data_IF_061909807659
#
_entry.id   IF_061909807659
#
_cell.length_a   1.000
_cell.length_b   1.000
_cell.length_c   1.000
_cell.angle_alpha   90.00
_cell.angle_beta   90.00
_cell.angle_gamma   90.00
#
_symmetry.space_group_name_H-M   'P 1'
#
loop_
_entity.id
_entity.type
_entity.pdbx_description
1 polymer ?
#
# COMPACT_ATOMS: atom_id res chain seq x y z
N UNK A 1 10.70 5.30 17.22
CA UNK A 1 10.78 4.20 15.98
C UNK A 1 11.72 5.60 15.36
N UNK A 2 13.00 5.43 14.96
CA UNK A 2 13.35 6.46 14.30
C UNK A 2 14.60 6.19 13.33
N UNK A 3 15.01 6.32 12.50
CA UNK A 3 16.07 6.25 12.18
C UNK A 3 17.84 6.95 12.85
N UNK A 4 18.30 6.50 13.43
CA UNK A 4 19.05 7.85 13.81
C UNK A 4 19.71 8.71 12.96
N UNK A 5 19.86 9.99 13.19
CA UNK A 5 20.41 11.28 12.74
C UNK A 5 22.21 10.76 12.01
N UNK A 6 22.73 9.87 12.67
CA UNK A 6 23.98 9.54 12.13
C UNK A 6 24.06 8.48 11.23
N UNK A 7 22.81 8.06 11.15
CA UNK A 7 22.72 6.96 9.38
C UNK A 7 22.00 7.72 8.56
N UNK A 8 21.83 8.63 8.68
CA UNK A 8 20.98 9.71 7.51
C UNK A 8 22.28 11.03 7.16
N UNK A 9 22.32 11.42 7.99
CA UNK A 9 23.28 13.03 8.11
C UNK A 9 24.84 12.91 8.07
N UNK A 10 25.25 13.62 6.74
CA UNK A 10 26.92 12.96 6.81
C UNK A 10 27.38 14.83 6.96
N UNK A 11 28.54 14.98 7.45
CA UNK A 11 29.11 16.55 7.48
C UNK A 11 28.53 17.36 6.51
N UNK A 12 28.98 16.83 5.50
CA UNK A 12 28.37 18.07 4.61
C UNK A 12 26.87 18.63 4.63
N UNK A 13 26.32 17.98 5.13
CA UNK A 13 24.89 17.85 5.63
C UNK A 13 24.52 18.85 6.48
N UNK A 14 24.91 18.85 7.57
CA UNK A 14 24.77 19.37 8.68
C UNK A 14 25.99 20.78 8.76
N UNK A 15 26.89 20.50 7.65
CA UNK A 15 27.24 22.13 7.28
C UNK A 15 26.07 23.34 6.64
N UNK A 16 25.86 22.41 5.77
CA UNK A 16 24.95 23.16 4.87
C UNK A 16 23.35 23.82 5.59
N UNK A 17 22.53 22.78 6.94
CA UNK A 17 21.96 23.51 7.80
C UNK A 17 22.60 24.11 8.83
N UNK A 18 23.87 24.22 9.33
CA UNK A 18 24.05 25.51 10.54
C UNK A 18 24.70 26.42 9.85
N UNK A 19 25.16 26.64 8.12
CA UNK A 19 25.04 27.62 7.36
C UNK A 19 23.84 28.44 6.68
N UNK A 20 22.86 27.60 6.42
CA UNK A 20 21.06 27.90 6.51
C UNK A 20 20.45 28.87 8.23
N UNK A 21 21.24 28.04 8.86
CA UNK A 21 20.60 28.85 10.53
C UNK A 21 20.88 29.67 11.06
N UNK A 22 22.58 30.25 10.65
CA UNK A 22 24.02 30.37 11.22
C UNK A 22 22.94 31.82 12.02
N UNK A 23 22.05 32.60 12.37
CA UNK A 23 21.26 33.22 13.06
C UNK A 23 21.00 32.55 14.02
N UNK A 24 20.09 31.75 13.83
CA UNK A 24 19.50 30.79 15.35
C UNK A 24 20.22 30.06 15.92
N UNK A 25 21.58 29.72 15.36
CA UNK A 25 22.75 28.98 15.97
C UNK A 25 23.09 30.14 16.88
N UNK A 26 23.75 30.97 16.34
CA UNK A 26 24.21 31.94 17.48
C UNK A 26 23.03 32.78 18.22
N UNK A 27 21.53 33.29 18.16
CA UNK A 27 20.68 33.85 18.85
C UNK A 27 20.42 32.64 19.86
N UNK A 28 20.23 31.21 19.83
CA UNK A 28 20.04 30.38 20.66
C UNK A 28 20.64 29.63 21.25
N UNK A 29 22.17 29.08 20.87
CA UNK A 29 23.77 28.83 21.45
C UNK A 29 22.65 27.24 21.05
N UNK A 30 22.58 26.77 19.64
CA UNK A 30 22.62 25.29 19.63
C UNK A 30 23.81 24.73 19.42
N UNK A 31 23.65 23.40 19.82
CA UNK A 31 24.93 22.40 19.55
C UNK A 31 25.06 21.93 18.29
N UNK A 32 26.42 22.48 17.87
CA UNK A 32 26.86 22.29 16.55
C UNK A 32 27.38 20.52 16.44
N UNK A 33 26.89 19.58 15.73
CA UNK A 33 26.62 18.41 15.87
C UNK A 33 27.94 17.66 15.12
N UNK A 34 28.85 17.28 14.89
CA UNK A 34 30.04 16.38 13.64
C UNK A 34 29.07 15.11 13.90
N UNK A 35 29.50 14.61 12.44
CA UNK A 35 28.73 13.78 11.87
C UNK A 35 29.68 12.71 10.90
N UNK A 36 29.67 11.57 10.55
CA UNK A 36 30.91 11.04 9.56
C UNK A 36 30.96 11.88 8.14
N UNK A 37 32.06 11.86 7.41
CA UNK A 37 32.31 12.63 6.37
C UNK A 37 31.79 11.99 5.16
N UNK A 38 31.40 10.62 5.00
CA UNK A 38 30.59 10.25 4.18
C UNK A 38 29.26 9.13 5.61
N UNK A 39 28.16 8.57 4.56
CA UNK A 39 27.40 7.45 5.42
C UNK A 39 27.02 6.67 4.13
N UNK A 40 27.33 5.12 5.28
CA UNK A 40 27.51 4.38 4.05
C UNK A 40 25.91 4.40 3.72
N UNK A 41 25.80 3.88 2.59
CA UNK A 41 24.56 3.65 2.10
C UNK A 41 23.61 2.15 2.57
N UNK A 42 22.41 2.11 3.38
CA UNK A 42 22.33 0.94 3.70
C UNK A 42 21.94 0.26 2.57
N UNK A 43 22.68 -0.97 2.16
CA UNK A 43 22.93 -2.39 1.36
C UNK A 43 21.48 -3.55 2.29
N UNK A 44 20.95 -4.11 1.74
CA UNK A 44 20.21 -5.22 2.44
C UNK A 44 21.57 -6.49 2.16
N UNK A 45 21.22 -6.75 2.67
CA UNK A 45 21.90 -8.37 2.74
C UNK A 45 21.11 -9.10 1.68
N UNK A 46 22.19 -10.26 1.25
CA UNK A 46 20.97 -11.31 0.46
C UNK A 46 20.22 -11.72 0.88
N UNK A 47 20.35 -12.32 2.09
CA UNK A 47 19.29 -12.75 2.96
C UNK A 47 17.66 -11.99 3.05
N UNK A 48 18.60 -10.43 3.72
CA UNK A 48 17.22 -9.41 3.64
C UNK A 48 16.67 -9.24 2.61
N UNK A 49 17.32 -9.72 1.13
CA UNK A 49 16.88 -9.07 0.23
C UNK A 49 16.33 -10.04 -0.55
N UNK A 50 16.38 -11.46 -0.30
CA UNK A 50 15.48 -12.90 -0.67
C UNK A 50 14.35 -12.66 0.21
N UNK A 51 14.26 -11.86 1.76
CA UNK A 51 12.90 -12.15 2.31
C UNK A 51 12.15 -11.09 2.17
N UNK A 52 12.40 -9.68 1.65
CA UNK A 52 11.54 -8.90 0.84
C UNK A 52 10.85 -8.95 -0.60
N UNK A 53 11.71 -10.08 -1.18
CA UNK A 53 11.33 -10.75 -2.49
C UNK A 53 9.84 -11.23 -1.82
N UNK A 54 10.12 -12.24 -1.22
CA UNK A 54 9.42 -13.02 -0.90
C UNK A 54 8.28 -12.95 -0.39
N UNK A 55 8.33 -12.04 0.48
CA UNK A 55 6.85 -11.01 1.03
C UNK A 55 5.91 -10.14 -0.28
N UNK A 56 6.77 -9.45 -1.05
CA UNK A 56 6.60 -9.46 -2.21
C UNK A 56 5.69 -9.93 -3.11
N UNK A 57 6.05 -11.12 -3.17
CA UNK A 57 5.84 -12.24 -4.05
C UNK A 57 4.31 -12.88 -3.14
N UNK A 58 4.17 -12.88 -2.06
CA UNK A 58 3.48 -13.45 -1.22
C UNK A 58 1.80 -12.69 -1.28
N UNK A 59 2.05 -11.07 -1.33
CA UNK A 59 1.29 -10.28 -1.33
C UNK A 59 0.46 -10.38 -2.64
N UNK A 60 1.56 -10.09 -3.62
CA UNK A 60 1.26 -10.28 -5.00
C UNK A 60 -0.02 -11.27 -5.25
N UNK A 61 0.54 -12.57 -4.96
CA UNK A 61 -0.22 -13.72 -5.07
C UNK A 61 -1.75 -13.39 -4.23
N UNK A 62 -1.31 -12.81 -3.05
CA UNK A 62 -2.60 -13.16 -2.11
C UNK A 62 -3.54 -11.75 -2.86
N UNK A 63 -3.33 -10.76 -3.74
CA UNK A 63 -3.97 -10.30 -4.36
C UNK A 63 -4.63 -10.66 -5.56
N UNK A 64 -4.02 -11.69 -5.93
CA UNK A 64 -4.32 -11.90 -7.13
C UNK A 64 -5.23 -12.94 -7.09
N UNK A 65 -5.61 -13.87 -6.27
CA UNK A 65 -6.35 -14.78 -5.50
C UNK A 65 -7.17 -14.40 -4.99
N UNK A 66 -7.25 -13.17 -4.22
CA UNK A 66 -8.72 -11.81 -4.10
C UNK A 66 -9.52 -11.52 -5.17
N UNK A 67 -8.38 -11.43 -5.98
CA UNK A 67 -8.92 -10.64 -7.42
C UNK A 67 -10.01 -11.95 -8.74
N UNK A 68 -9.23 -13.05 -8.31
CA UNK A 68 -9.49 -13.92 -8.68
C UNK A 68 -11.50 -14.24 -8.43
N UNK A 69 -11.28 -15.00 -7.07
CA UNK A 69 -11.91 -14.93 -5.84
C UNK A 69 -13.18 -14.27 -6.32
N UNK A 70 -13.28 -12.86 -6.74
CA UNK A 70 -14.06 -11.51 -6.88
C UNK A 70 -14.69 -11.83 -8.37
N UNK A 71 -13.64 -11.83 -9.36
CA UNK A 71 -14.36 -12.12 -10.34
C UNK A 71 -15.50 -13.67 -10.53
N UNK A 72 -15.08 -14.58 -9.88
CA UNK A 72 -15.89 -15.78 -9.84
C UNK A 72 -17.31 -15.28 -8.98
N UNK A 73 -17.06 -14.54 -8.01
CA UNK A 73 -18.02 -14.33 -7.58
C UNK A 73 -18.98 -13.40 -8.11
N UNK A 74 -18.75 -12.62 -8.75
CA UNK A 74 -19.63 -11.21 -9.60
C UNK A 74 -19.89 -12.46 -10.89
N UNK A 75 -19.19 -13.10 -11.63
CA UNK A 75 -19.71 -14.06 -12.69
C UNK A 75 -20.52 -14.79 -12.20
N UNK A 76 -20.71 -15.09 -11.02
CA UNK A 76 -21.64 -16.28 -10.50
C UNK A 76 -23.21 -14.99 -9.93
N UNK A 77 -22.97 -14.12 -10.03
CA UNK A 77 -24.07 -13.32 -9.54
C UNK A 77 -24.60 -12.55 -10.97
N UNK A 78 -24.05 -12.18 -11.60
CA UNK A 78 -24.38 -11.77 -13.12
C UNK A 78 -25.31 -13.13 -14.07
N UNK A 79 -24.74 -14.33 -13.39
CA UNK A 79 -25.50 -15.57 -14.72
C UNK A 79 -27.06 -15.77 -13.69
N UNK A 80 -26.50 -15.36 -12.60
CA UNK A 80 -27.57 -15.43 -11.47
C UNK A 80 -28.85 -14.47 -12.34
N UNK A 81 -28.48 -12.96 -12.90
CA UNK A 81 -29.32 -11.85 -12.95
C UNK A 81 -30.08 -12.44 -14.15
N UNK A 82 -28.59 -12.85 -14.84
CA UNK A 82 -29.66 -12.77 -16.78
C UNK A 82 -30.68 -13.92 -16.76
N UNK A 83 -30.29 -15.27 -15.87
CA UNK A 83 -30.89 -16.21 -15.48
C UNK A 83 -32.57 -15.80 -14.99
N UNK A 84 -32.65 -14.97 -14.30
CA UNK A 84 -33.90 -14.55 -13.87
C UNK A 84 -34.38 -13.26 -14.33
N UNK A 85 -34.05 -12.77 -15.09
CA UNK A 85 -34.20 -11.31 -16.46
C UNK A 85 -34.87 -11.85 -17.89
N UNK A 86 -34.20 -13.54 -18.29
CA UNK A 86 -34.82 -14.25 -19.19
C UNK A 86 -35.70 -15.01 -18.76
N UNK A 87 -36.08 -15.65 -17.45
CA UNK A 87 -36.98 -16.19 -17.02
C UNK A 87 -38.40 -15.44 -16.84
N UNK A 88 -37.88 -14.29 -16.35
CA UNK A 88 -38.93 -12.88 -16.45
C UNK A 88 -39.41 -12.84 -17.44
N UNK A 89 -38.41 -12.91 -18.39
CA UNK A 89 -39.15 -12.52 -19.79
C UNK A 89 -40.00 -13.90 -20.66
N UNK A 90 -39.39 -14.69 -20.45
CA UNK A 90 -40.31 -16.02 -20.66
C UNK A 90 -41.51 -16.39 -20.18
N UNK A 91 -41.36 -16.26 -18.91
CA UNK A 91 -42.60 -16.15 -17.97
C UNK A 91 -43.96 -15.20 -17.73
N UNK A 92 -43.73 -13.91 -19.08
CA UNK A 92 -44.04 -12.79 -19.14
C UNK A 92 -44.42 -12.02 -17.64
N UNK A 93 -43.68 -12.31 -16.75
CA UNK A 93 -43.68 -12.06 -15.29
C UNK A 93 -44.63 -12.59 -14.02
N UNK A 94 -45.48 -13.60 -14.47
CA UNK A 94 -46.38 -14.67 -13.97
C UNK A 94 -45.58 -15.20 -12.72
N UNK A 95 -44.52 -15.65 -12.76
CA UNK A 95 -43.56 -16.40 -11.91
C UNK A 95 -43.17 -15.42 -10.69
N UNK A 96 -42.67 -14.11 -11.04
CA UNK A 96 -42.09 -12.65 -9.81
C UNK A 96 -43.51 -12.35 -9.28
N UNK A 97 -44.46 -12.09 -9.27
CA UNK A 97 -45.59 -11.38 -9.33
C UNK A 97 -45.95 -11.62 -7.80
N UNK A 98 -45.14 -12.99 -6.73
CA UNK A 98 -45.49 -12.90 -5.67
C UNK A 98 -44.56 -12.00 -4.73
N UNK A 99 -45.31 -11.34 -3.96
CA UNK A 99 -44.83 -10.43 -2.79
C UNK A 99 -43.23 -10.66 -2.21
N UNK A 100 -43.25 -12.06 -2.22
CA UNK A 100 -41.86 -12.54 -1.56
C UNK A 100 -40.74 -12.37 -2.85
N UNK A 101 -41.20 -12.35 -3.99
CA UNK A 101 -40.16 -12.09 -5.19
C UNK A 101 -39.50 -10.61 -5.46
N UNK A 102 -40.48 -9.79 -5.06
CA UNK A 102 -40.39 -7.93 -4.97
C UNK A 102 -39.12 -7.76 -4.29
N UNK A 103 -38.78 -8.24 -3.09
CA UNK A 103 -37.39 -7.93 -2.24
C UNK A 103 -36.10 -8.35 -2.96
N UNK A 104 -35.79 -7.17 -3.26
CA UNK A 104 -34.17 -7.02 -3.96
C UNK A 104 -33.00 -8.57 -3.79
#
# INVERSE_FOLDING_TARGET
MGIPLARVCDQATANRLMATYSMDYEAFGFARREFAGAVEPYVLSDAETQLVTLVRQSVERVGSVSRAAQSRMSARYGIRQIRKTVLRKVSFGRMYNTPRSMHW
#
